data_IF_334218326652
#
_entry.id   IF_334218326652
#
_cell.length_a   1.000
_cell.length_b   1.000
_cell.length_c   1.000
_cell.angle_alpha   90.00
_cell.angle_beta   90.00
_cell.angle_gamma   90.00
#
_symmetry.space_group_name_H-M   'P 1'
#
loop_
_entity.id
_entity.type
_entity.pdbx_description
1 polymer ?
#
# COMPACT_ATOMS: atom_id res chain seq x y z
N UNK A 1 37.17 61.89 16.25
CA UNK A 1 36.02 60.79 17.44
C UNK A 1 35.80 60.06 16.14
N UNK A 2 35.92 58.84 16.38
CA UNK A 2 35.77 57.22 15.96
C UNK A 2 34.46 56.89 15.71
N UNK A 3 33.47 57.28 14.52
CA UNK A 3 32.11 56.04 14.13
C UNK A 3 32.87 54.94 13.52
N UNK A 4 32.13 53.40 14.17
CA UNK A 4 32.99 52.32 13.81
C UNK A 4 31.53 52.09 12.76
N UNK A 5 32.19 51.30 11.78
CA UNK A 5 31.63 50.10 10.83
C UNK A 5 29.87 49.86 11.29
N UNK A 6 28.82 49.39 11.24
CA UNK A 6 28.78 48.16 11.19
C UNK A 6 28.10 47.86 9.60
N UNK A 7 28.74 46.83 9.14
CA UNK A 7 28.54 46.29 8.24
C UNK A 7 27.42 44.96 8.34
N UNK A 8 26.50 44.93 7.78
CA UNK A 8 25.43 43.90 7.83
C UNK A 8 25.85 42.54 6.94
N UNK A 9 26.47 41.97 7.36
CA UNK A 9 27.07 40.61 6.76
C UNK A 9 26.00 39.76 6.91
N UNK A 10 24.78 39.56 5.89
CA UNK A 10 23.90 38.81 5.75
C UNK A 10 24.90 37.18 5.41
N UNK A 11 25.10 36.00 6.29
CA UNK A 11 25.67 35.10 6.21
C UNK A 11 24.65 34.14 5.66
N UNK A 12 25.12 33.36 4.37
CA UNK A 12 25.23 32.52 3.59
C UNK A 12 24.53 31.72 4.93
N UNK A 13 23.22 30.85 4.57
CA UNK A 13 22.73 29.31 4.97
C UNK A 13 21.68 28.76 4.16
N UNK A 14 21.85 28.99 2.94
CA UNK A 14 20.61 27.85 1.87
C UNK A 14 21.82 26.98 2.25
N UNK A 15 21.35 25.97 3.30
CA UNK A 15 22.06 24.22 3.02
C UNK A 15 21.43 23.66 4.30
N UNK A 16 20.30 22.95 4.00
CA UNK A 16 19.49 21.91 4.51
C UNK A 16 18.24 21.63 3.59
N UNK A 17 18.85 20.87 2.38
CA UNK A 17 17.65 20.48 2.07
C UNK A 17 17.95 18.49 2.34
N UNK A 18 18.36 18.44 3.38
CA UNK A 18 18.30 16.88 3.84
C UNK A 18 18.10 16.76 4.78
N UNK A 19 16.71 16.80 5.36
CA UNK A 19 15.78 16.45 6.34
C UNK A 19 14.57 15.93 6.12
N UNK A 20 14.75 14.84 4.77
CA UNK A 20 13.12 13.25 5.63
C UNK A 20 14.41 12.47 5.30
N UNK A 21 15.36 12.56 5.79
CA UNK A 21 15.76 10.44 6.78
C UNK A 21 15.43 10.96 8.12
N UNK A 22 14.11 10.92 7.95
CA UNK A 22 13.56 10.23 9.17
C UNK A 22 13.70 8.97 9.30
N UNK A 23 15.28 8.72 10.19
CA UNK A 23 15.48 7.12 10.85
C UNK A 23 13.66 6.96 11.05
N UNK A 24 12.75 6.41 10.39
CA UNK A 24 11.44 6.20 10.38
C UNK A 24 11.41 4.36 11.69
N UNK A 25 10.82 5.01 12.83
CA UNK A 25 10.57 3.78 13.59
C UNK A 25 9.35 3.03 12.47
N UNK A 26 9.94 1.79 13.15
CA UNK A 26 8.79 0.95 12.10
C UNK A 26 7.82 1.04 12.27
N UNK A 27 7.36 1.51 11.21
CA UNK A 27 5.58 1.64 10.47
C UNK A 27 4.53 0.51 11.05
N UNK A 28 4.47 0.45 12.30
CA UNK A 28 3.50 -0.40 13.16
C UNK A 28 1.97 -0.54 11.64
N UNK A 29 1.99 -1.18 10.87
CA UNK A 29 0.28 -1.26 10.04
C UNK A 29 -0.12 -1.98 10.84
N UNK A 30 -0.59 -1.32 11.84
CA UNK A 30 -2.25 -2.04 12.09
C UNK A 30 -3.52 -2.36 10.64
N UNK A 31 -3.80 -3.26 10.39
CA UNK A 31 -4.64 -3.41 9.55
C UNK A 31 -6.01 -2.27 9.73
N UNK A 32 -6.13 -1.92 8.36
CA UNK A 32 -6.85 -0.42 8.27
C UNK A 32 -8.45 -1.11 7.86
N UNK A 33 -8.18 -2.43 7.73
CA UNK A 33 -9.71 -3.25 7.35
C UNK A 33 -10.09 -4.01 8.66
N UNK A 34 -11.02 -4.15 8.96
CA UNK A 34 -11.80 -4.74 10.11
C UNK A 34 -11.97 -5.85 9.82
N UNK A 35 -11.84 -6.83 8.64
CA UNK A 35 -12.21 -7.97 8.30
C UNK A 35 -10.81 -8.94 8.16
N UNK A 36 -9.43 -8.01 8.38
CA UNK A 36 -8.00 -9.25 8.82
C UNK A 36 -7.87 -8.70 10.04
N UNK A 37 -7.50 -10.35 9.51
CA UNK A 37 -6.26 -10.67 11.19
C UNK A 37 -4.61 -11.17 10.21
N UNK A 38 -3.73 -10.49 11.59
CA UNK A 38 -2.66 -11.24 11.46
C UNK A 38 -2.49 -12.62 12.02
N UNK A 39 -1.91 -13.18 11.19
CA UNK A 39 -2.08 -14.81 11.95
C UNK A 39 -0.62 -15.42 12.21
N UNK A 40 0.51 -14.92 10.82
CA UNK A 40 1.28 -15.48 10.86
C UNK A 40 2.23 -14.50 10.33
N UNK A 41 3.61 -14.29 11.91
CA UNK A 41 4.65 -13.12 11.19
C UNK A 41 5.58 -14.00 11.44
N UNK A 42 6.60 -14.70 10.52
CA UNK A 42 8.26 -15.30 11.04
C UNK A 42 8.72 -14.76 10.27
N UNK A 43 10.22 -14.88 10.79
CA UNK A 43 11.29 -14.96 9.90
C UNK A 43 11.51 -16.20 8.93
N UNK A 44 11.85 -15.45 7.93
CA UNK A 44 12.16 -16.41 7.07
C UNK A 44 13.64 -17.37 6.60
N UNK A 45 13.59 -18.95 7.57
CA UNK A 45 14.63 -19.21 7.98
C UNK A 45 15.73 -19.40 7.05
N UNK A 46 16.93 -18.34 7.91
CA UNK A 46 17.97 -18.77 6.47
C UNK A 46 18.10 -17.58 5.67
N UNK A 47 17.48 -16.54 5.79
CA UNK A 47 17.23 -15.51 4.95
C UNK A 47 16.87 -14.22 5.72
N UNK A 48 17.99 -13.32 5.87
CA UNK A 48 18.03 -11.95 6.02
C UNK A 48 16.37 -10.74 5.42
N UNK A 49 15.93 -10.12 6.18
CA UNK A 49 14.71 -9.33 5.75
C UNK A 49 13.29 -10.31 4.83
N UNK A 50 13.39 -11.45 4.92
CA UNK A 50 12.68 -11.95 4.66
C UNK A 50 11.40 -12.66 5.95
N UNK A 51 10.27 -12.45 5.41
CA UNK A 51 9.22 -12.90 6.48
C UNK A 51 8.15 -13.65 5.60
N UNK A 52 7.82 -14.39 6.28
CA UNK A 52 6.27 -14.97 6.26
C UNK A 52 5.38 -14.43 6.49
N UNK A 53 4.40 -13.89 5.81
CA UNK A 53 3.67 -13.16 6.23
C UNK A 53 2.04 -13.85 5.63
N UNK A 54 1.16 -14.31 6.96
CA UNK A 54 -0.49 -14.58 6.30
C UNK A 54 -0.98 -14.03 7.09
N UNK A 55 -2.11 -13.36 6.50
CA UNK A 55 -3.42 -12.55 7.14
C UNK A 55 -4.38 -13.70 6.60
N UNK A 56 -5.74 -13.48 8.14
CA UNK A 56 -6.99 -14.19 7.70
C UNK A 56 -7.62 -13.22 7.74
N UNK A 57 -8.63 -13.66 6.25
CA UNK A 57 -9.44 -12.29 6.16
C UNK A 57 -11.24 -13.30 6.71
N UNK A 58 -11.99 -12.34 7.39
CA UNK A 58 -13.59 -13.13 7.46
C UNK A 58 -14.60 -12.09 7.23
N UNK A 59 -15.49 -12.52 6.76
CA UNK A 59 -16.81 -12.16 6.35
C UNK A 59 -17.87 -12.54 7.35
N UNK A 60 -17.58 -11.37 8.34
CA UNK A 60 -18.57 -11.31 9.87
C UNK A 60 -20.04 -11.45 9.36
N UNK A 61 -20.16 -10.03 9.11
CA UNK A 61 -21.59 -9.36 9.17
C UNK A 61 -22.09 -9.47 8.12
N UNK A 62 -21.68 -9.32 6.75
CA UNK A 62 -21.82 -9.37 5.66
C UNK A 62 -21.03 -10.74 4.39
N UNK A 63 -21.28 -11.51 3.14
CA UNK A 63 -20.55 -11.89 2.17
C UNK A 63 -19.28 -10.56 1.41
N UNK A 64 -17.71 -10.67 1.29
CA UNK A 64 -17.44 -10.23 0.96
C UNK A 64 -16.97 -10.82 -0.44
N UNK A 65 -16.73 -9.64 -1.58
CA UNK A 65 -16.21 -9.99 -2.59
C UNK A 65 -15.27 -9.04 -2.72
N UNK A 66 -13.90 -9.93 -2.75
CA UNK A 66 -12.58 -9.23 -2.61
C UNK A 66 -12.11 -10.19 -4.11
N UNK A 67 -11.60 -8.45 -4.58
CA UNK A 67 -10.88 -8.68 -5.93
C UNK A 67 -9.53 -8.68 -5.90
N UNK A 68 -8.73 -8.08 -4.67
CA UNK A 68 -7.26 -8.36 -4.78
C UNK A 68 -6.84 -8.05 -2.74
N UNK A 69 -5.79 -8.52 -2.54
CA UNK A 69 -5.22 -8.97 -1.54
C UNK A 69 -3.63 -7.85 -1.32
N UNK A 70 -3.82 -6.77 -1.24
CA UNK A 70 -2.64 -6.28 -0.99
C UNK A 70 -1.43 -6.20 0.06
N UNK A 71 -0.52 -7.24 -0.27
CA UNK A 71 0.66 -7.26 1.31
C UNK A 71 1.79 -6.28 1.47
N UNK A 72 2.12 -5.64 2.15
CA UNK A 72 2.72 -4.46 2.12
C UNK A 72 3.87 -4.75 3.40
N UNK A 73 4.92 -3.56 3.28
CA UNK A 73 6.22 -3.79 4.15
C UNK A 73 6.33 -2.02 3.85
N UNK A 74 7.28 -1.85 4.77
CA UNK A 74 8.42 -0.99 4.86
C UNK A 74 9.50 -1.00 3.28
N UNK A 75 9.01 -1.75 2.18
CA UNK A 75 10.09 -2.82 1.92
C UNK A 75 9.78 -3.07 0.20
N UNK A 76 8.38 -3.66 1.05
CA UNK A 76 7.95 -3.83 -0.65
C UNK A 76 6.07 -3.99 -0.17
N UNK A 77 5.52 -4.41 -1.39
CA UNK A 77 4.39 -4.66 -1.67
C UNK A 77 4.01 -5.75 -2.69
N UNK A 78 3.30 -6.33 -2.43
CA UNK A 78 2.76 -7.96 -3.58
C UNK A 78 1.19 -7.70 -4.11
N UNK A 79 0.91 -7.23 -4.71
CA UNK A 79 -0.93 -7.14 -5.14
C UNK A 79 -1.25 -8.44 -5.33
N UNK A 80 -2.05 -9.44 -5.29
CA UNK A 80 -2.45 -10.58 -5.10
C UNK A 80 -3.74 -10.47 -5.79
N UNK A 81 -4.11 -10.86 -6.96
CA UNK A 81 -5.79 -10.56 -7.77
C UNK A 81 -6.52 -11.90 -7.05
N UNK A 82 -6.99 -11.78 -7.00
CA UNK A 82 -8.02 -13.37 -6.31
C UNK A 82 -9.20 -13.28 -6.85
N UNK A 83 -10.19 -12.15 -7.00
CA UNK A 83 -11.55 -12.41 -7.59
C UNK A 83 -12.14 -13.34 -6.86
N UNK A 84 -12.42 -13.13 -5.72
CA UNK A 84 -12.75 -14.17 -4.79
C UNK A 84 -13.88 -13.74 -3.97
N UNK A 85 -14.94 -14.60 -3.65
CA UNK A 85 -16.27 -14.50 -3.07
C UNK A 85 -16.52 -15.69 -1.69
N UNK A 86 -16.00 -14.15 -0.38
CA UNK A 86 -15.99 -14.81 0.87
C UNK A 86 -17.58 -14.91 1.38
N UNK A 87 -18.33 -15.98 1.80
CA UNK A 87 -19.27 -16.02 2.59
C UNK A 87 -19.24 -15.43 3.61
N UNK A 88 -20.93 -14.84 4.11
CA UNK A 88 -20.73 -15.01 5.61
C UNK A 88 -20.69 -15.48 6.34
N UNK A 89 -19.92 -15.70 7.70
CA UNK A 89 -19.12 -16.78 8.64
C UNK A 89 -18.24 -17.05 8.11
N UNK A 90 -17.61 -16.77 7.09
CA UNK A 90 -16.52 -17.63 6.69
C UNK A 90 -15.13 -16.71 6.46
N UNK A 91 -14.21 -17.59 6.11
CA UNK A 91 -12.58 -16.58 5.87
C UNK A 91 -12.03 -17.59 5.45
N UNK A 92 -10.90 -16.21 4.22
CA UNK A 92 -10.13 -17.05 3.53
C UNK A 92 -8.42 -16.72 3.92
N UNK A 93 -7.60 -17.16 3.86
CA UNK A 93 -6.12 -17.03 3.96
C UNK A 93 -5.30 -16.50 3.18
N UNK A 94 -4.55 -15.39 2.96
CA UNK A 94 -3.88 -14.77 2.13
C UNK A 94 -2.50 -14.70 2.45
N UNK A 95 -1.56 -14.77 1.73
CA UNK A 95 0.01 -14.58 2.53
C UNK A 95 0.82 -15.07 1.54
N UNK A 96 1.95 -14.49 1.73
CA UNK A 96 3.70 -14.25 0.76
C UNK A 96 4.70 -14.48 2.02
N UNK A 97 5.46 -14.40 0.95
CA UNK A 97 7.00 -14.59 1.71
C UNK A 97 7.57 -12.96 1.26
N UNK A 98 7.62 -12.36 2.36
CA UNK A 98 8.17 -10.31 2.22
C UNK A 98 9.42 -10.05 2.52
N UNK A 99 9.52 -8.61 2.02
CA UNK A 99 10.91 -8.39 1.95
C UNK A 99 10.11 -7.23 3.27
N UNK A 100 11.03 -7.45 4.33
CA UNK A 100 10.63 -6.95 5.57
C UNK A 100 12.41 -6.75 6.56
N UNK A 101 12.24 -4.94 6.96
CA UNK A 101 13.34 -4.64 8.29
C UNK A 101 12.89 -5.63 9.52
N UNK A 102 11.28 -5.77 10.12
CA UNK A 102 11.42 -6.30 10.71
C UNK A 102 9.41 -6.87 10.43
N UNK A 103 9.14 -7.53 11.30
CA UNK A 103 7.79 -8.24 11.27
C UNK A 103 6.56 -7.01 11.55
N UNK A 104 7.03 -6.30 12.45
CA UNK A 104 5.88 -5.17 12.82
C UNK A 104 5.64 -4.28 11.70
N UNK A 105 6.08 -4.33 10.38
CA UNK A 105 5.89 -3.55 9.19
C UNK A 105 5.41 -4.43 8.62
N UNK A 106 4.79 -5.57 9.01
CA UNK A 106 3.71 -5.74 7.87
C UNK A 106 2.41 -6.18 7.82
N UNK A 107 1.86 -5.11 6.84
CA UNK A 107 0.47 -4.98 6.75
C UNK A 107 -0.01 -5.63 5.67
N UNK A 108 -1.47 -5.72 5.43
CA UNK A 108 -2.53 -6.06 4.33
C UNK A 108 -3.24 -4.87 4.38
N UNK A 109 -3.99 -5.23 3.26
CA UNK A 109 -5.23 -4.25 2.71
C UNK A 109 -6.13 -5.11 1.91
N UNK A 110 -7.34 -5.05 1.65
CA UNK A 110 -8.23 -5.57 0.13
C UNK A 110 -8.97 -4.50 -0.35
N UNK A 111 -9.06 -4.98 -1.70
CA UNK A 111 -9.98 -4.75 -2.37
C UNK A 111 -10.97 -5.31 -2.78
N UNK A 112 -12.44 -4.29 -2.61
CA UNK A 112 -13.65 -5.33 -2.84
C UNK A 112 -13.91 -4.96 -4.27
N UNK A 113 -14.93 -5.92 -4.51
CA UNK A 113 -15.60 -5.43 -6.08
C UNK A 113 -15.95 -4.49 -6.06
N UNK A 114 -16.90 -3.39 -5.10
CA UNK A 114 -17.02 -2.76 -5.33
C UNK A 114 -16.24 -0.94 -5.12
N UNK A 115 -15.32 -1.33 -4.51
CA UNK A 115 -13.92 -0.30 -4.69
C UNK A 115 -13.53 -0.03 -5.90
N UNK A 116 -12.93 -1.64 -6.97
CA UNK A 116 -12.52 -1.88 -8.42
C UNK A 116 -13.76 -0.96 -8.92
N UNK A 117 -14.67 -1.17 -8.78
CA UNK A 117 -15.30 -0.88 -9.84
C UNK A 117 -15.45 0.93 -9.86
N UNK A 118 -15.66 0.89 -8.31
CA UNK A 118 -15.19 2.78 -8.25
C UNK A 118 -14.14 3.73 -8.82
N UNK A 119 -13.19 2.83 -8.64
CA UNK A 119 -11.29 3.22 -9.50
C UNK A 119 -12.18 3.16 -10.69
N UNK A 120 -12.63 2.17 -11.48
CA UNK A 120 -13.24 2.00 -12.51
C UNK A 120 -13.82 3.46 -13.55
N UNK A 121 -14.50 3.67 -12.31
CA UNK A 121 -15.98 4.75 -12.75
C UNK A 121 -15.16 6.13 -12.72
N UNK A 122 -14.29 6.53 -11.54
CA UNK A 122 -13.42 7.39 -11.43
C UNK A 122 -12.39 7.43 -12.78
N UNK A 123 -11.53 6.67 -12.97
CA UNK A 123 -10.35 6.78 -14.12
C UNK A 123 -11.56 6.90 -15.18
N UNK A 124 -12.43 6.49 -16.01
CA UNK A 124 -13.71 6.91 -16.73
C UNK A 124 -13.60 8.46 -16.75
N UNK A 125 -13.90 8.93 -16.22
CA UNK A 125 -14.55 10.18 -15.67
C UNK A 125 -13.26 11.33 -16.12
N UNK A 126 -12.08 10.71 -15.51
CA UNK A 126 -10.71 11.42 -15.44
C UNK A 126 -9.87 11.53 -17.01
N UNK A 127 -9.47 10.39 -17.54
CA UNK A 127 -9.65 9.92 -18.79
C UNK A 127 -8.96 11.62 -20.44
N UNK A 128 -10.43 11.95 -20.25
CA UNK A 128 -10.58 12.95 -21.61
C UNK A 128 -10.01 14.33 -20.86
N UNK A 129 -9.50 14.49 -19.84
CA UNK A 129 -8.64 15.56 -19.25
C UNK A 129 -6.96 15.27 -18.90
N UNK A 130 -6.90 13.82 -19.38
CA UNK A 130 -5.45 13.43 -19.04
C UNK A 130 -4.38 14.30 -20.47
N UNK A 131 -3.21 14.66 -19.76
CA UNK A 131 -1.68 14.48 -20.97
C UNK A 131 -1.72 13.28 -21.54
N UNK A 132 -1.14 13.03 -22.35
CA UNK A 132 -0.40 11.47 -22.82
C UNK A 132 0.13 10.49 -21.99
N UNK A 133 0.73 11.45 -21.04
CA UNK A 133 1.74 10.50 -20.14
C UNK A 133 0.58 10.21 -18.59
N UNK A 134 -0.33 11.02 -18.34
CA UNK A 134 -1.24 10.44 -17.58
C UNK A 134 -1.79 9.55 -18.14
N UNK A 135 -2.07 9.80 -19.06
CA UNK A 135 -3.13 8.84 -20.09
C UNK A 135 -2.98 6.94 -19.95
N UNK A 136 -1.59 6.69 -20.33
CA UNK A 136 -0.52 5.82 -20.37
C UNK A 136 -0.93 5.19 -19.06
N UNK A 137 -0.91 5.48 -18.09
CA UNK A 137 -0.79 5.01 -16.43
C UNK A 137 -2.29 4.57 -16.08
N UNK A 138 -2.70 5.82 -16.55
CA UNK A 138 -4.49 5.15 -16.24
C UNK A 138 -4.98 4.54 -16.93
N UNK A 139 -4.62 4.06 -18.19
CA UNK A 139 -4.85 2.80 -18.94
C UNK A 139 -4.34 1.77 -18.42
N UNK A 140 -2.98 1.78 -18.08
CA UNK A 140 -2.64 0.39 -17.34
C UNK A 140 -3.50 -0.04 -15.85
N UNK A 141 -3.64 1.15 -15.00
CA UNK A 141 -4.70 0.84 -13.90
C UNK A 141 -6.04 0.12 -14.39
N UNK A 142 -6.17 1.10 -15.63
CA UNK A 142 -7.37 0.52 -16.07
C UNK A 142 -7.71 -1.17 -16.15
N UNK A 143 -6.67 -1.28 -17.23
CA UNK A 143 -6.93 -2.60 -17.82
C UNK A 143 -6.64 -3.23 -16.30
N UNK A 144 -5.76 -3.28 -15.40
CA UNK A 144 -5.75 -4.30 -14.37
C UNK A 144 -6.87 -4.29 -13.45
N UNK A 145 -7.53 -3.31 -13.25
CA UNK A 145 -9.11 -3.23 -12.52
C UNK A 145 -9.61 -4.20 -13.30
N UNK A 146 -10.16 -3.98 -14.16
CA UNK A 146 -11.07 -4.62 -15.42
C UNK A 146 -10.54 -6.03 -15.66
N UNK A 147 -9.43 -6.03 -15.91
CA UNK A 147 -9.16 -8.03 -15.76
C UNK A 147 -9.23 -8.40 -14.45
N UNK A 148 -8.67 -8.06 -13.10
CA UNK A 148 -8.86 -8.36 -11.41
C UNK A 148 -10.72 -8.82 -11.36
N UNK A 149 -11.49 -7.67 -12.43
CA UNK A 149 -13.23 -7.93 -12.09
C UNK A 149 -13.83 -9.00 -12.99
N UNK A 150 -12.80 -9.79 -14.13
CA UNK A 150 -13.36 -10.76 -14.76
C UNK A 150 -14.32 -11.93 -13.82
N UNK A 151 -14.65 -12.87 -14.58
CA UNK A 151 -16.04 -14.18 -13.82
C UNK A 151 -15.46 -14.16 -12.48
N UNK A 152 -16.15 -14.22 -11.57
CA UNK A 152 -16.18 -14.56 -10.39
C UNK A 152 -14.89 -16.18 -10.00
N UNK A 153 -14.13 -16.50 -9.35
CA UNK A 153 -13.44 -17.57 -9.50
C UNK A 153 -14.02 -18.23 -8.39
#
# INVERSE_FOLDING_TARGET
MKTKLAILASIVAAALVLSSYQSGSAVQYEPDDEYITKVKVEPYKGKQDLWVYIVKVCAEDKSLRVVEVILKSDMAEIHEGVNKSIPKGKCSFYGAVMKAKDGGTLGAELVEDHEARDKISQLKSEIPNLSKQQLKTAMEEYRHWTFLLGPIK
#
